data_IF_699348696082
#
_entry.id   IF_699348696082
#
_cell.length_a   1.000
_cell.length_b   1.000
_cell.length_c   1.000
_cell.angle_alpha   90.00
_cell.angle_beta   90.00
_cell.angle_gamma   90.00
#
_symmetry.space_group_name_H-M   'P 1'
#
loop_
_entity.id
_entity.type
_entity.pdbx_description
1 polymer ?
#
# COMPACT_ATOMS: atom_id res chain seq x y z
N UNK A 1 -53.48 55.81 -26.35
CA UNK A 1 -53.67 55.34 -24.54
C UNK A 1 -51.95 54.10 -24.92
N UNK A 2 -51.47 53.82 -23.99
CA UNK A 2 -50.27 53.14 -23.76
C UNK A 2 -50.84 52.09 -23.36
N UNK A 3 -49.96 50.69 -24.02
CA UNK A 3 -49.70 49.65 -23.53
C UNK A 3 -48.52 48.86 -23.99
N UNK A 4 -47.30 49.16 -23.18
CA UNK A 4 -45.76 48.21 -23.40
C UNK A 4 -46.30 46.66 -23.09
N UNK A 5 -45.78 46.22 -24.09
CA UNK A 5 -44.99 44.44 -23.54
C UNK A 5 -43.67 44.75 -24.55
N UNK A 6 -43.24 44.51 -23.63
CA UNK A 6 -41.31 44.67 -24.34
C UNK A 6 -41.15 42.92 -24.23
N UNK A 7 -40.82 43.04 -25.57
CA UNK A 7 -40.63 41.45 -25.31
C UNK A 7 -38.75 41.63 -26.01
N UNK A 8 -38.27 41.22 -24.48
CA UNK A 8 -36.59 41.33 -24.40
C UNK A 8 -36.37 39.82 -24.94
N UNK A 9 -35.85 39.79 -26.04
CA UNK A 9 -35.02 39.02 -26.38
C UNK A 9 -33.82 38.92 -25.94
N UNK A 10 -33.21 38.27 -24.97
CA UNK A 10 -32.54 37.88 -23.88
C UNK A 10 -31.31 36.89 -24.28
N UNK A 11 -30.46 37.57 -25.52
CA UNK A 11 -28.92 36.16 -25.52
C UNK A 11 -28.83 35.62 -24.40
N UNK A 12 -28.99 34.40 -24.32
CA UNK A 12 -28.35 33.72 -23.51
C UNK A 12 -26.68 32.95 -24.24
N UNK A 13 -26.20 33.84 -23.99
CA UNK A 13 -24.80 33.33 -24.18
C UNK A 13 -24.05 32.25 -23.21
N UNK A 14 -24.74 30.90 -23.91
CA UNK A 14 -24.37 29.69 -23.27
C UNK A 14 -22.71 29.59 -22.92
N UNK A 15 -22.45 30.49 -21.92
CA UNK A 15 -21.02 29.92 -21.60
C UNK A 15 -20.48 29.01 -21.09
N UNK A 16 -20.11 28.12 -22.06
CA UNK A 16 -19.75 26.99 -22.33
C UNK A 16 -18.41 26.81 -21.54
N UNK A 17 -18.67 26.31 -19.97
CA UNK A 17 -17.51 26.07 -19.05
C UNK A 17 -16.49 24.62 -19.94
N UNK A 18 -15.64 25.19 -20.23
CA UNK A 18 -15.04 24.15 -20.91
C UNK A 18 -14.01 23.51 -19.37
N UNK A 19 -14.85 22.72 -18.67
CA UNK A 19 -13.97 21.93 -17.41
C UNK A 19 -12.75 21.41 -18.37
N UNK A 20 -11.44 22.28 -17.88
CA UNK A 20 -10.63 21.65 -17.98
C UNK A 20 -10.33 19.82 -17.66
N UNK A 21 -10.43 18.95 -18.60
CA UNK A 21 -10.56 17.81 -18.11
C UNK A 21 -8.80 17.50 -17.89
N UNK A 22 -9.23 17.82 -16.69
CA UNK A 22 -8.00 17.49 -15.47
C UNK A 22 -7.54 16.15 -16.16
N UNK A 23 -6.71 15.71 -16.84
CA UNK A 23 -5.71 14.26 -17.44
C UNK A 23 -6.34 13.66 -16.48
N UNK A 24 -7.24 12.54 -16.25
CA UNK A 24 -8.01 11.54 -15.10
C UNK A 24 -7.23 10.23 -15.54
N UNK A 25 -5.33 10.60 -15.52
CA UNK A 25 -4.75 9.71 -15.18
C UNK A 25 -4.39 8.95 -14.11
N UNK A 26 -5.09 7.84 -13.58
CA UNK A 26 -4.49 7.67 -12.50
C UNK A 26 -2.80 7.12 -11.86
N UNK A 27 -2.28 7.95 -11.06
CA UNK A 27 -1.51 8.02 -10.61
C UNK A 27 -0.42 6.64 -10.84
N UNK A 28 0.69 6.31 -11.01
CA UNK A 28 1.42 5.14 -10.78
C UNK A 28 1.67 4.99 -9.13
N UNK A 29 1.65 4.12 -8.61
CA UNK A 29 1.55 4.15 -7.16
C UNK A 29 3.39 2.83 -6.78
N UNK A 30 4.45 3.57 -6.06
CA UNK A 30 5.49 2.83 -6.05
C UNK A 30 5.73 2.44 -4.25
N UNK A 31 5.35 1.53 -4.10
CA UNK A 31 5.82 1.40 -2.61
C UNK A 31 7.42 0.47 -2.67
N UNK A 32 8.04 1.27 -1.87
CA UNK A 32 9.20 0.92 -1.50
C UNK A 32 9.60 0.07 0.06
N UNK A 33 9.47 -0.69 0.69
CA UNK A 33 9.52 -1.31 1.81
C UNK A 33 10.97 -1.99 2.28
N UNK A 34 11.93 -1.76 2.96
CA UNK A 34 13.09 -1.89 3.36
C UNK A 34 13.21 -2.76 4.34
N UNK A 35 13.95 -4.05 4.65
CA UNK A 35 13.52 -4.99 5.84
C UNK A 35 14.79 -4.56 6.76
N UNK A 36 14.47 -4.41 8.32
CA UNK A 36 15.59 -4.08 9.49
C UNK A 36 16.13 -2.99 8.80
N UNK A 37 15.87 -1.54 8.24
CA UNK A 37 16.48 -0.49 8.40
C UNK A 37 15.94 0.35 9.24
N UNK A 38 17.24 1.14 10.06
CA UNK A 38 17.29 1.37 11.32
C UNK A 38 16.87 3.58 11.31
N UNK A 39 16.29 3.82 12.12
CA UNK A 39 15.83 5.62 11.23
C UNK A 39 17.56 5.91 10.89
N UNK A 40 18.76 6.04 11.84
CA UNK A 40 19.36 6.89 11.80
C UNK A 40 20.62 6.08 10.42
N UNK A 41 20.14 5.26 10.04
CA UNK A 41 21.16 4.76 8.87
C UNK A 41 21.03 5.57 7.29
N UNK A 42 19.90 6.04 6.91
CA UNK A 42 19.95 7.32 5.57
C UNK A 42 20.85 8.67 6.74
N UNK A 43 21.06 8.93 5.27
CA UNK A 43 21.94 10.09 5.39
C UNK A 43 21.16 11.31 5.76
N UNK A 44 19.84 11.18 4.65
CA UNK A 44 19.01 12.39 5.14
C UNK A 44 18.31 12.32 7.20
N UNK A 45 18.60 11.32 7.29
CA UNK A 45 18.74 11.37 9.21
C UNK A 45 19.52 11.35 10.07
N UNK A 46 20.39 11.50 9.46
CA UNK A 46 21.95 11.88 9.88
C UNK A 46 22.55 10.89 10.35
N UNK A 47 22.63 9.69 9.40
CA UNK A 47 23.52 8.94 9.15
C UNK A 47 24.85 8.56 8.28
N UNK A 48 25.53 7.68 8.53
CA UNK A 48 26.65 7.88 8.26
C UNK A 48 26.93 7.30 6.96
N UNK A 49 26.43 6.27 7.09
CA UNK A 49 26.38 5.43 5.35
C UNK A 49 25.98 6.53 3.84
N UNK A 50 26.46 6.46 3.38
CA UNK A 50 26.03 7.07 1.78
C UNK A 50 24.87 6.61 1.29
N UNK A 51 23.66 7.90 1.04
CA UNK A 51 22.47 7.22 0.60
C UNK A 51 22.03 8.13 -0.06
N UNK A 52 23.06 8.72 -1.59
CA UNK A 52 22.64 9.70 -2.06
C UNK A 52 21.17 9.55 -2.70
N UNK A 53 20.88 8.42 -3.07
CA UNK A 53 19.55 7.91 -4.34
C UNK A 53 17.88 8.61 -2.98
N UNK A 54 18.09 8.31 -1.82
CA UNK A 54 17.25 8.23 -0.52
C UNK A 54 17.33 9.77 -0.20
N UNK A 55 18.64 10.42 0.17
CA UNK A 55 18.98 11.78 0.33
C UNK A 55 18.37 12.70 -0.66
N UNK A 56 18.38 12.21 -1.86
CA UNK A 56 18.25 13.20 -2.97
C UNK A 56 16.23 13.03 -3.11
N UNK A 57 15.72 11.95 -3.13
CA UNK A 57 14.16 11.58 -2.53
C UNK A 57 13.90 12.39 -1.44
N UNK A 58 14.38 12.68 -0.42
CA UNK A 58 13.80 13.11 1.24
C UNK A 58 13.96 14.84 0.02
N UNK A 59 15.05 14.78 -0.40
CA UNK A 59 15.35 16.77 -0.36
C UNK A 59 14.23 16.85 -1.37
N UNK A 60 13.85 15.98 -2.47
CA UNK A 60 12.61 16.46 -3.20
C UNK A 60 11.16 16.54 -3.21
N UNK A 61 10.49 15.63 -1.77
CA UNK A 61 9.70 15.04 -1.59
C UNK A 61 9.33 15.21 0.32
N UNK A 62 8.58 14.41 0.76
CA UNK A 62 8.10 14.81 2.31
C UNK A 62 9.17 13.81 3.12
N UNK A 63 9.78 14.22 4.04
CA UNK A 63 10.16 13.55 4.86
C UNK A 63 9.49 13.43 6.25
N UNK A 64 9.31 12.18 6.97
CA UNK A 64 8.43 11.60 8.02
C UNK A 64 9.78 11.83 9.59
N UNK A 65 9.59 12.71 10.54
CA UNK A 65 10.44 12.30 11.66
C UNK A 65 9.54 11.73 12.40
N UNK A 66 8.10 10.96 12.05
CA UNK A 66 7.69 10.19 13.33
C UNK A 66 6.79 9.38 12.20
N UNK A 67 7.30 8.39 11.69
CA UNK A 67 6.85 7.21 11.29
C UNK A 67 6.91 5.80 12.11
N UNK A 68 6.12 5.17 12.23
CA UNK A 68 6.23 3.82 13.48
C UNK A 68 5.62 2.83 12.39
N UNK A 69 5.93 1.73 12.59
CA UNK A 69 6.06 0.17 12.03
C UNK A 69 6.24 -0.92 13.14
N UNK A 70 5.30 -2.06 13.17
CA UNK A 70 5.20 -2.88 14.20
C UNK A 70 6.50 -3.19 14.61
N UNK A 71 7.04 -4.37 15.84
CA UNK A 71 8.21 -4.55 16.30
C UNK A 71 8.74 -5.85 15.87
N UNK A 72 8.13 -6.14 14.32
CA UNK A 72 8.37 -7.54 13.63
C UNK A 72 7.96 -6.86 12.02
N UNK A 73 8.92 -7.94 11.32
CA UNK A 73 8.81 -7.58 9.65
C UNK A 73 7.15 -7.79 9.24
N UNK A 74 6.77 -9.68 9.90
CA UNK A 74 5.39 -10.20 9.70
C UNK A 74 4.36 -9.03 9.80
N UNK A 75 4.10 -8.74 11.29
CA UNK A 75 3.26 -7.71 11.62
C UNK A 75 2.90 -6.32 10.93
N UNK A 76 4.21 -5.84 10.57
CA UNK A 76 4.47 -4.78 10.08
C UNK A 76 3.98 -4.64 8.41
N UNK A 77 4.50 -6.17 7.77
CA UNK A 77 3.78 -6.40 6.58
C UNK A 77 2.09 -6.40 6.19
N UNK A 78 1.38 -7.12 7.83
CA UNK A 78 0.56 -7.23 7.43
C UNK A 78 -0.60 -6.18 7.33
N UNK A 79 0.25 -5.16 8.58
CA UNK A 79 -0.43 -3.69 8.81
C UNK A 79 -0.24 -3.03 7.53
N UNK A 80 0.64 -2.88 7.00
CA UNK A 80 1.17 -1.88 5.74
C UNK A 80 -0.04 -2.65 4.40
N UNK A 81 -0.12 -4.14 4.20
CA UNK A 81 -1.06 -4.29 3.21
C UNK A 81 -2.57 -4.29 3.20
N UNK A 82 -3.20 -4.37 4.85
CA UNK A 82 -4.15 -3.88 5.04
C UNK A 82 -4.41 -2.85 5.38
N UNK A 83 -3.58 -2.15 6.15
CA UNK A 83 -4.22 -0.43 6.60
C UNK A 83 -5.06 -0.99 7.80
N UNK A 84 -4.92 -2.29 8.66
CA UNK A 84 -5.24 -3.24 10.02
C UNK A 84 -3.77 -2.85 10.90
N UNK A 85 -4.29 -3.27 12.30
CA UNK A 85 -3.86 -3.47 13.26
C UNK A 85 -3.88 -5.15 12.85
N UNK A 86 -2.67 -5.67 13.47
CA UNK A 86 -1.71 -7.19 12.76
C UNK A 86 -2.22 -8.13 13.21
N UNK A 87 -3.26 -8.36 14.49
CA UNK A 87 -4.01 -8.95 15.35
C UNK A 87 -5.43 -9.11 14.43
N UNK A 88 -6.00 -7.87 14.28
CA UNK A 88 -7.42 -8.23 12.86
C UNK A 88 -6.69 -8.90 11.40
N UNK A 89 -5.84 -8.94 11.18
CA UNK A 89 -5.63 -9.14 10.07
C UNK A 89 -4.91 -10.96 9.99
N UNK A 90 -4.92 -11.13 11.19
CA UNK A 90 -4.65 -12.47 11.40
C UNK A 90 -2.66 -12.54 11.94
N UNK A 91 -1.88 -11.81 11.90
CA UNK A 91 -0.48 -11.71 12.20
C UNK A 91 -0.64 -11.11 14.06
N UNK A 92 -0.89 -11.56 14.82
CA UNK A 92 -0.73 -11.31 16.17
C UNK A 92 0.72 -11.29 16.54
N UNK A 93 1.36 -12.33 16.32
CA UNK A 93 2.90 -12.76 16.35
C UNK A 93 3.66 -13.14 14.70
N UNK A 94 4.64 -13.75 15.36
CA UNK A 94 5.39 -13.94 13.86
C UNK A 94 4.73 -15.01 12.59
N UNK A 95 4.55 -14.51 11.51
CA UNK A 95 3.86 -15.57 10.44
C UNK A 95 4.60 -16.97 10.81
N UNK A 96 3.79 -17.57 10.13
CA UNK A 96 4.62 -19.26 10.35
C UNK A 96 6.03 -19.64 10.02
N UNK A 97 6.41 -20.28 11.68
CA UNK A 97 8.08 -20.74 11.18
C UNK A 97 8.19 -21.57 10.02
N UNK A 98 9.13 -21.87 10.04
CA UNK A 98 9.34 -23.29 8.80
C UNK A 98 9.43 -24.34 9.72
N UNK A 99 9.92 -24.14 10.74
CA UNK A 99 9.71 -25.50 12.03
C UNK A 99 8.31 -25.46 12.81
N UNK A 100 7.40 -24.73 12.87
CA UNK A 100 6.38 -24.96 13.41
C UNK A 100 5.24 -23.70 12.95
N UNK A 101 3.96 -24.51 12.45
CA UNK A 101 3.02 -23.02 12.25
C UNK A 101 2.20 -23.10 13.84
N UNK A 102 2.15 -22.01 14.73
CA UNK A 102 2.07 -21.53 16.24
C UNK A 102 0.26 -21.44 15.54
N UNK A 103 -0.35 -22.20 15.20
CA UNK A 103 -1.86 -21.49 15.34
C UNK A 103 -2.19 -21.41 16.85
N UNK A 104 -2.18 -20.92 17.50
CA UNK A 104 -3.15 -20.53 18.71
C UNK A 104 -4.05 -20.51 18.69
N UNK A 105 -4.60 -20.94 17.48
CA UNK A 105 -6.37 -21.18 18.11
C UNK A 105 -7.59 -19.97 18.17
N UNK A 106 -6.52 -18.73 17.39
CA UNK A 106 -7.19 -18.14 17.78
C UNK A 106 -7.08 -16.54 16.77
N UNK A 107 -8.04 -16.20 15.99
CA UNK A 107 -8.45 -15.51 14.68
C UNK A 107 -7.24 -14.87 14.80
N UNK A 108 -6.52 -13.83 16.13
CA UNK A 108 -5.68 -12.73 15.30
C UNK A 108 -4.38 -13.32 15.36
N UNK A 109 -3.92 -14.76 15.86
CA UNK A 109 -2.83 -15.58 15.61
C UNK A 109 -2.26 -16.47 15.02
N UNK A 110 -2.92 -16.36 13.68
CA UNK A 110 -3.71 -17.59 12.76
C UNK A 110 -2.13 -17.80 12.04
N UNK A 111 -1.03 -16.98 12.50
CA UNK A 111 0.28 -16.71 11.32
C UNK A 111 0.34 -16.79 9.68
N UNK A 112 -0.94 -16.15 9.56
CA UNK A 112 -1.08 -15.84 8.22
C UNK A 112 -2.62 -14.77 8.01
N UNK A 113 -2.24 -13.73 6.42
CA UNK A 113 -3.03 -12.86 6.41
C UNK A 113 -4.64 -13.53 6.48
N UNK A 114 -5.89 -13.21 7.01
CA UNK A 114 -6.95 -13.87 7.09
C UNK A 114 -7.59 -13.72 6.05
N UNK A 115 -8.63 -14.30 5.71
CA UNK A 115 -9.70 -13.89 4.17
C UNK A 115 -10.75 -12.93 4.89
N UNK A 116 -10.88 -12.01 5.50
CA UNK A 116 -11.29 -10.80 6.20
C UNK A 116 -10.76 -9.67 6.12
N UNK A 117 -9.37 -9.48 5.45
CA UNK A 117 -8.71 -8.42 5.67
C UNK A 117 -8.48 -8.37 4.08
N UNK A 118 -8.67 -7.32 3.42
CA UNK A 118 -8.55 -7.41 2.30
C UNK A 118 -7.30 -6.50 2.26
N UNK A 119 -6.64 -6.90 0.89
CA UNK A 119 -5.20 -6.02 1.02
C UNK A 119 -5.23 -5.03 0.02
N UNK A 120 -4.38 -4.00 0.17
CA UNK A 120 -4.60 -2.67 -0.96
C UNK A 120 -4.03 -3.25 -2.53
N UNK A 121 -3.77 -4.49 -2.65
CA UNK A 121 -3.72 -5.16 -4.16
C UNK A 121 -4.84 -5.53 -4.50
N UNK A 122 -5.55 -6.21 -3.75
CA UNK A 122 -7.11 -6.72 -4.27
C UNK A 122 -7.93 -5.42 -4.75
N UNK A 123 -7.69 -4.34 -3.81
CA UNK A 123 -8.34 -2.90 -4.04
C UNK A 123 -8.07 -2.26 -5.42
N UNK A 124 -6.58 -1.95 -5.07
CA UNK A 124 -5.97 -1.44 -6.40
C UNK A 124 -6.56 -2.03 -7.53
N UNK A 125 -6.41 -3.49 -7.58
CA UNK A 125 -7.01 -4.24 -8.76
C UNK A 125 -8.51 -4.54 -9.12
N UNK A 126 -9.31 -4.29 -8.18
CA UNK A 126 -10.77 -4.05 -8.48
C UNK A 126 -11.00 -2.21 -8.68
N UNK A 127 -9.56 -1.18 -8.39
CA UNK A 127 -9.42 0.08 -9.40
C UNK A 127 -9.07 0.02 -10.71
N UNK A 128 -8.84 -1.29 -11.39
CA UNK A 128 -8.46 -1.16 -12.43
C UNK A 128 -6.67 -0.89 -12.42
N UNK A 129 -5.92 -1.18 -11.01
CA UNK A 129 -4.44 -1.14 -11.78
C UNK A 129 -3.91 -2.36 -11.69
N UNK A 130 -2.66 -2.47 -12.53
CA UNK A 130 -1.74 -4.01 -12.30
C UNK A 130 -0.67 -3.91 -11.07
N UNK A 131 -1.08 -5.08 -10.47
CA UNK A 131 -0.14 -5.21 -9.65
C UNK A 131 0.79 -5.87 -9.43
N UNK A 132 1.64 -5.76 -8.74
CA UNK A 132 3.05 -6.39 -9.08
C UNK A 132 3.26 -5.87 -7.79
N UNK A 133 4.43 -7.25 -7.06
CA UNK A 133 5.11 -7.04 -5.96
C UNK A 133 6.47 -8.33 -6.33
N UNK A 134 7.71 -7.28 -5.90
CA UNK A 134 8.89 -8.24 -6.02
C UNK A 134 10.01 -7.96 -4.52
N UNK A 135 10.10 -8.96 -4.34
CA UNK A 135 10.43 -9.20 -2.41
C UNK A 135 10.19 -10.26 -1.46
N UNK A 136 9.91 -9.93 -0.71
CA UNK A 136 9.40 -10.80 0.79
C UNK A 136 7.88 -10.17 0.96
N UNK A 137 7.27 -11.54 0.97
CA UNK A 137 5.86 -11.99 1.23
C UNK A 137 5.54 -11.55 2.67
N UNK A 138 6.16 -12.30 3.30
CA UNK A 138 6.23 -13.17 4.99
C UNK A 138 4.66 -12.72 5.44
N UNK A 139 3.72 -13.62 5.14
CA UNK A 139 2.52 -12.74 5.73
C UNK A 139 1.52 -14.56 5.39
N UNK A 140 2.19 -15.75 5.38
CA UNK A 140 1.28 -16.79 4.98
C UNK A 140 2.39 -17.16 3.97
N UNK A 141 2.63 -18.58 3.83
CA UNK A 141 3.52 -19.63 3.07
C UNK A 141 2.75 -20.69 2.61
N UNK A 142 2.32 -21.41 3.87
CA UNK A 142 1.73 -22.73 3.43
C UNK A 142 0.10 -22.66 3.23
N UNK A 143 0.19 -22.84 1.97
CA UNK A 143 -1.34 -23.02 1.21
C UNK A 143 -1.56 -22.04 0.05
N UNK A 144 -1.59 -21.98 -0.89
CA UNK A 144 -1.49 -21.40 -2.58
C UNK A 144 -2.35 -20.17 -1.84
N UNK A 145 -3.75 -20.59 -1.34
CA UNK A 145 -4.33 -18.85 -1.20
C UNK A 145 -4.26 -17.87 -0.44
N UNK A 146 -2.73 -18.46 0.16
CA UNK A 146 -2.06 -17.69 1.04
C UNK A 146 -1.32 -16.49 0.22
N UNK A 147 -0.81 -16.84 -0.84
CA UNK A 147 0.53 -16.36 -1.72
C UNK A 147 -0.37 -15.13 -1.94
N UNK A 148 1.19 -14.15 -2.53
CA UNK A 148 0.37 -12.95 -3.30
C UNK A 148 -0.17 -12.86 -4.38
N UNK A 149 -0.07 -13.90 -5.58
CA UNK A 149 -1.11 -13.53 -6.88
C UNK A 149 -2.55 -14.36 -6.11
N UNK A 150 -2.65 -14.94 -4.85
CA UNK A 150 -4.14 -15.23 -4.51
C UNK A 150 -4.73 -13.95 -3.83
N UNK A 151 -3.83 -12.96 -3.81
CA UNK A 151 -4.11 -11.91 -2.23
C UNK A 151 -3.76 -10.42 -3.14
N UNK A 152 -4.24 -10.78 -4.45
CA UNK A 152 -4.32 -9.28 -5.26
C UNK A 152 -3.55 -8.79 -6.23
N UNK A 153 -2.23 -9.37 -6.20
CA UNK A 153 -1.14 -9.48 -7.07
C UNK A 153 -1.50 -10.12 -8.22
N UNK A 154 -0.96 -9.47 -9.51
CA UNK A 154 -1.24 -10.19 -10.68
C UNK A 154 0.24 -10.76 -10.81
N UNK A 155 1.24 -10.22 -10.25
CA UNK A 155 2.63 -11.19 -10.58
C UNK A 155 3.22 -10.70 -9.50
N UNK A 156 4.21 -12.15 -9.02
CA UNK A 156 5.21 -12.00 -7.98
C UNK A 156 6.57 -12.51 -8.36
N UNK A 157 7.47 -12.28 -7.90
CA UNK A 157 8.69 -12.32 -7.78
C UNK A 157 9.47 -12.19 -6.63
N UNK A 158 9.89 -13.32 -6.08
CA UNK A 158 10.41 -13.25 -5.13
C UNK A 158 10.13 -14.74 -3.79
N UNK A 159 10.42 -14.49 -2.50
CA UNK A 159 10.33 -15.18 -0.98
C UNK A 159 9.03 -15.28 -0.61
N UNK A 160 8.89 -16.51 -0.11
CA UNK A 160 7.07 -16.32 1.13
C UNK A 160 7.28 -16.16 2.07
N UNK A 161 8.59 -17.06 2.62
CA UNK A 161 8.99 -17.23 3.78
C UNK A 161 10.04 -15.72 4.16
N UNK A 162 9.82 -16.18 6.20
CA UNK A 162 11.32 -15.18 6.49
C UNK A 162 12.14 -15.98 6.43
N UNK A 163 13.67 -14.51 6.50
CA UNK A 163 14.84 -15.37 7.22
C UNK A 163 15.26 -15.85 5.48
N UNK A 164 14.81 -15.72 4.66
CA UNK A 164 15.05 -16.79 3.07
C UNK A 164 15.85 -15.02 2.06
N UNK A 165 16.76 -16.18 1.12
CA UNK A 165 17.01 -14.89 0.07
C UNK A 165 16.98 -15.68 -1.22
N UNK A 166 16.27 -14.67 -2.01
CA UNK A 166 16.25 -14.59 -3.74
C UNK A 166 16.82 -14.23 -4.70
#
# INVERSE_FOLDING_TARGET
>A
MMNKNMLLMGTASLLSLHAAAQNDQKPNIVLIMVDDMGYSDLGCYGGEIPTPNLDNLAKKGVRFTHFCNTGRSCPSRASLLTGLYPQQAGIGMMSEDPHSAEDHGVHGYMGYLNRNSVTMAEVLKEAGYHTYMSGKWHVGMHGQEKWPLQRGFDHFYGILSGACSY
#
